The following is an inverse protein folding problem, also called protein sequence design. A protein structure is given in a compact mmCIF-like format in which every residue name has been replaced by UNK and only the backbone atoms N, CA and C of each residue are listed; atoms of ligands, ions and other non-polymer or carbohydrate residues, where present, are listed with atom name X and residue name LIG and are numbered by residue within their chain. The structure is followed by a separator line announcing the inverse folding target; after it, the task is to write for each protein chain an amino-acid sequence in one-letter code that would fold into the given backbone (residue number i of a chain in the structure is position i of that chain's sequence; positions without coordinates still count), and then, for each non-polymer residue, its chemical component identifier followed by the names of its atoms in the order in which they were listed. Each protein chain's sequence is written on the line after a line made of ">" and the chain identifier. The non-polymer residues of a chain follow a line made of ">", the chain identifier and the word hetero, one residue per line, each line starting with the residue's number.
data_IF_421488442105
#
_entry.id   IF_421488442105
#
_cell.length_a   1.000
_cell.length_b   1.000
_cell.length_c   1.000
_cell.angle_alpha   90.00
_cell.angle_beta   90.00
_cell.angle_gamma   90.00
#
_symmetry.space_group_name_H-M   'P 1'
#
loop_
_entity.id
_entity.type
_entity.pdbx_description
1 polymer ?
#
# COMPACT_ATOMS: atom_id res chain seq x y z
N UNK A 1 -2.18 -26.19 5.49
CA UNK A 1 -2.29 -27.01 4.42
C UNK A 1 -3.43 -26.96 3.57
N UNK A 2 -3.49 -25.68 2.86
CA UNK A 2 -4.24 -25.74 1.68
C UNK A 2 -4.52 -26.71 0.52
N UNK A 3 -5.81 -27.00 -0.12
CA UNK A 3 -5.61 -27.90 -0.96
C UNK A 3 -5.40 -27.40 -2.24
N UNK A 4 -4.11 -27.78 -2.62
CA UNK A 4 -3.10 -27.52 -4.08
C UNK A 4 -3.82 -27.94 -5.01
N UNK A 5 -3.67 -29.07 -4.33
CA UNK A 5 -3.87 -30.69 -5.28
C UNK A 5 -4.65 -30.29 -6.46
N UNK A 6 -5.85 -29.53 -6.21
CA UNK A 6 -6.83 -29.22 -7.51
C UNK A 6 -7.41 -28.20 -8.01
N UNK A 7 -6.42 -27.09 -8.00
CA UNK A 7 -7.22 -25.88 -8.22
C UNK A 7 -7.23 -25.89 -9.68
N UNK A 8 -7.94 -25.82 -10.52
CA UNK A 8 -7.74 -25.38 -11.99
C UNK A 8 -6.99 -24.39 -12.51
N UNK A 9 -6.81 -24.64 -13.72
CA UNK A 9 -5.34 -24.09 -13.81
C UNK A 9 -5.33 -22.10 -14.01
N UNK A 10 -6.81 -22.25 -14.15
CA UNK A 10 -7.37 -20.58 -14.81
C UNK A 10 -7.14 -20.02 -13.18
N UNK A 11 -7.57 -20.37 -12.41
CA UNK A 11 -7.85 -20.30 -10.63
C UNK A 11 -6.21 -20.01 -10.75
N UNK A 12 -5.27 -20.39 -11.28
CA UNK A 12 -3.50 -20.79 -10.73
C UNK A 12 -2.95 -18.97 -11.30
N UNK A 13 -3.79 -18.94 -12.47
CA UNK A 13 -2.86 -17.79 -13.33
C UNK A 13 -3.61 -16.62 -13.51
N UNK A 14 -5.02 -16.79 -12.66
CA UNK A 14 -5.97 -15.49 -12.97
C UNK A 14 -6.89 -15.24 -11.74
N UNK A 15 -6.58 -16.18 -10.54
CA UNK A 15 -6.92 -15.98 -9.60
C UNK A 15 -7.00 -15.06 -8.25
N UNK A 16 -7.84 -14.77 -7.63
CA UNK A 16 -7.52 -13.51 -6.16
C UNK A 16 -7.90 -14.66 -5.22
N UNK A 17 -6.54 -14.25 -3.97
CA UNK A 17 -6.86 -15.23 -2.94
C UNK A 17 -8.44 -14.34 -2.46
N UNK A 18 -9.23 -15.39 -1.74
CA UNK A 18 -10.11 -14.75 -0.74
C UNK A 18 -9.91 -15.55 0.81
N UNK A 19 -10.47 -15.08 1.42
CA UNK A 19 -10.84 -15.27 2.98
C UNK A 19 -10.11 -16.94 3.22
N UNK A 20 -8.87 -17.06 3.99
CA UNK A 20 -9.02 -18.65 4.13
C UNK A 20 -7.80 -19.36 3.00
N UNK A 21 -7.27 -18.05 2.37
CA UNK A 21 -6.19 -18.26 1.53
C UNK A 21 -6.23 -18.93 -0.02
N UNK A 22 -7.83 -18.94 -0.07
CA UNK A 22 -8.24 -19.99 -1.08
C UNK A 22 -8.19 -19.08 -2.38
N UNK A 23 -7.75 -19.48 -3.69
CA UNK A 23 -7.41 -18.67 -4.58
C UNK A 23 -8.69 -19.36 -6.20
N UNK A 24 -9.45 -18.10 -6.53
CA UNK A 24 -10.17 -18.57 -7.40
C UNK A 24 -10.40 -17.38 -8.19
N UNK A 25 -10.65 -17.85 -9.60
CA UNK A 25 -11.16 -17.09 -10.67
C UNK A 25 -12.21 -16.60 -11.12
N UNK A 26 -12.67 -15.64 -12.02
CA UNK A 26 -14.32 -15.08 -11.38
C UNK A 26 -15.04 -15.90 -11.88
N UNK A 27 -14.22 -17.36 -12.55
CA UNK A 27 -15.39 -18.04 -12.84
C UNK A 27 -15.63 -19.18 -11.57
N UNK A 28 -14.68 -19.31 -11.36
CA UNK A 28 -15.06 -20.60 -9.98
C UNK A 28 -15.18 -19.88 -8.56
N UNK A 29 -15.11 -18.86 -8.17
CA UNK A 29 -15.30 -17.64 -6.91
C UNK A 29 -17.16 -18.07 -7.09
N UNK A 30 -17.21 -17.73 -5.62
CA UNK A 30 -18.67 -18.24 -4.88
C UNK A 30 -19.32 -16.93 -5.54
N UNK A 31 -20.47 -16.13 -5.39
CA UNK A 31 -21.80 -15.34 -5.45
C UNK A 31 -20.91 -14.38 -4.48
N UNK A 32 -20.88 -14.74 -3.44
CA UNK A 32 -20.44 -13.87 -2.50
C UNK A 32 -18.59 -13.21 -2.55
N UNK A 33 -17.53 -14.11 -3.02
CA UNK A 33 -16.35 -14.03 -3.43
C UNK A 33 -16.30 -13.07 -4.36
N UNK A 34 -17.50 -13.21 -5.76
CA UNK A 34 -17.43 -12.51 -6.81
C UNK A 34 -17.89 -10.94 -6.39
N UNK A 35 -19.26 -10.50 -5.33
CA UNK A 35 -19.39 -9.58 -4.57
C UNK A 35 -18.33 -8.62 -4.02
N UNK A 36 -17.62 -9.55 -3.18
CA UNK A 36 -16.86 -8.88 -2.31
C UNK A 36 -15.42 -8.44 -3.54
N UNK A 37 -15.17 -8.97 -4.20
CA UNK A 37 -14.31 -8.17 -5.31
C UNK A 37 -14.58 -7.47 -6.08
N UNK A 38 -16.08 -7.13 -6.38
CA UNK A 38 -16.63 -6.42 -7.16
C UNK A 38 -16.84 -4.92 -6.10
N UNK A 39 -17.10 -4.90 -4.79
CA UNK A 39 -16.89 -3.80 -3.45
C UNK A 39 -15.58 -3.68 -3.36
N UNK A 40 -14.61 -4.25 -3.35
CA UNK A 40 -12.78 -4.19 -3.37
C UNK A 40 -12.41 -3.03 -4.39
N UNK A 41 -13.18 -3.53 -5.79
CA UNK A 41 -12.40 -2.50 -6.98
C UNK A 41 -13.26 -1.31 -7.11
N UNK A 42 -14.39 -1.21 -6.58
CA UNK A 42 -15.35 -0.43 -6.26
C UNK A 42 -14.57 0.73 -5.46
N UNK A 43 -14.13 0.09 -4.68
CA UNK A 43 -13.39 1.30 -3.05
C UNK A 43 -12.37 1.79 -3.89
N UNK A 44 -11.23 0.59 -4.20
CA UNK A 44 -10.26 1.14 -4.40
C UNK A 44 -10.62 2.31 -5.83
N UNK A 45 -11.55 2.49 -6.76
CA UNK A 45 -11.56 3.71 -7.65
C UNK A 45 -11.72 4.77 -6.76
N UNK A 46 -12.57 4.85 -5.52
CA UNK A 46 -13.06 5.83 -5.12
C UNK A 46 -11.27 6.57 -4.44
N UNK A 47 -10.71 5.64 -3.96
CA UNK A 47 -9.32 6.20 -3.30
C UNK A 47 -7.72 6.16 -5.07
N UNK A 48 -8.30 6.03 -5.69
CA UNK A 48 -7.76 6.69 -6.99
C UNK A 48 -6.72 5.48 -7.25
N UNK A 49 -7.11 4.13 -7.17
CA UNK A 49 -6.30 2.88 -7.42
C UNK A 49 -7.12 2.09 -8.73
N UNK A 50 -6.47 2.80 -9.84
CA UNK A 50 -7.21 2.58 -10.98
C UNK A 50 -7.08 1.50 -12.13
N UNK A 51 -8.69 1.32 -12.50
CA UNK A 51 -8.36 -0.56 -12.56
C UNK A 51 -6.97 -0.26 -14.10
N UNK A 52 -6.49 -1.08 -13.94
CA UNK A 52 -5.21 -1.94 -15.21
C UNK A 52 -3.95 -1.12 -14.46
N UNK A 53 -4.09 -0.46 -13.72
CA UNK A 53 -2.47 -0.13 -13.01
C UNK A 53 -1.67 -0.74 -12.37
N UNK A 54 -2.50 -1.80 -11.80
CA UNK A 54 -2.22 -2.98 -10.82
C UNK A 54 -2.27 -2.45 -9.26
N UNK A 55 -2.66 -3.70 -8.60
CA UNK A 55 -2.65 -3.33 -7.36
C UNK A 55 -1.31 -2.91 -7.03
N UNK A 56 -1.02 -2.00 -6.09
CA UNK A 56 0.44 -1.26 -5.60
C UNK A 56 1.50 -2.50 -5.28
N UNK A 57 0.97 -3.51 -4.95
CA UNK A 57 1.67 -4.88 -4.50
C UNK A 57 1.60 -5.77 -5.27
N UNK A 58 1.04 -5.77 -6.68
CA UNK A 58 0.75 -6.93 -7.61
C UNK A 58 -0.57 -7.84 -7.21
N UNK A 59 -0.51 -9.30 -7.93
CA UNK A 59 -1.83 -9.57 -8.12
C UNK A 59 -1.96 -10.54 -6.64
N UNK A 60 -0.39 -11.21 -6.14
CA UNK A 60 -0.82 -11.30 -5.24
C UNK A 60 -1.24 -11.44 -3.65
N UNK A 61 -1.75 -10.12 -3.50
CA UNK A 61 -2.21 -10.27 -2.57
C UNK A 61 -3.63 -10.24 -2.46
N UNK A 62 -4.24 -11.07 -1.31
CA UNK A 62 -5.32 -11.42 -0.95
C UNK A 62 -6.74 -10.49 -0.81
N UNK A 63 -7.35 -10.35 -0.57
CA UNK A 63 -8.94 -9.56 -1.05
C UNK A 63 -8.84 -8.51 0.36
N UNK A 64 -8.91 -9.47 1.55
CA UNK A 64 -9.21 -8.92 2.79
C UNK A 64 -7.66 -7.91 2.89
N UNK A 65 -6.65 -8.44 2.74
CA UNK A 65 -4.98 -7.61 2.96
C UNK A 65 -5.42 -6.29 1.83
N UNK A 66 -6.03 -6.22 0.91
CA UNK A 66 -6.86 -5.24 0.15
C UNK A 66 -7.59 -4.11 0.70
N UNK A 67 -8.93 -4.81 1.29
CA UNK A 67 -9.99 -3.78 2.12
C UNK A 67 -9.49 -3.47 3.24
N UNK A 68 -8.09 -3.85 4.06
CA UNK A 68 -7.72 -3.89 5.37
C UNK A 68 -6.71 -1.76 4.86
N UNK A 69 -6.00 -1.97 3.55
CA UNK A 69 -5.43 -1.03 3.16
C UNK A 69 -5.94 0.42 2.91
N UNK A 70 -7.50 -0.15 2.00
CA UNK A 70 -8.28 0.50 1.79
C UNK A 70 -9.18 1.24 3.08
N UNK A 71 -9.41 0.62 4.37
CA UNK A 71 -10.10 1.07 5.04
C UNK A 71 -9.01 2.04 6.06
N UNK A 72 -7.52 1.82 5.99
CA UNK A 72 -6.96 2.68 6.77
C UNK A 72 -6.63 4.11 5.64
N UNK A 73 -7.10 3.68 4.28
CA UNK A 73 -6.38 5.09 3.85
C UNK A 73 -7.77 5.89 3.38
N UNK A 74 -8.95 5.40 3.90
CA UNK A 74 -10.27 5.82 4.01
C UNK A 74 -10.17 7.19 5.42
N UNK A 75 -9.99 6.06 6.07
CA UNK A 75 -10.00 6.41 7.48
C UNK A 75 -8.82 7.69 7.64
N UNK A 76 -8.16 7.50 6.77
CA UNK A 76 -6.91 8.82 6.96
C UNK A 76 -7.40 9.93 5.84
N UNK A 77 -8.53 9.78 5.17
CA UNK A 77 -8.88 10.76 3.76
C UNK A 77 -7.71 10.88 2.67
N UNK A 78 -7.03 9.42 2.54
CA UNK A 78 -5.57 9.39 1.60
C UNK A 78 -6.39 9.25 0.38
N UNK A 79 -5.69 9.40 -0.79
CA UNK A 79 -5.77 9.12 -1.76
C UNK A 79 -4.59 8.65 -2.76
N UNK A 80 -4.49 7.16 -3.40
CA UNK A 80 -3.33 6.59 -4.14
C UNK A 80 -2.82 7.80 -5.23
N UNK A 81 -1.44 8.17 -4.80
CA UNK A 81 -0.63 8.65 -5.75
C UNK A 81 0.01 8.45 -6.79
N UNK A 82 -0.84 8.63 -8.23
CA UNK A 82 -0.12 8.35 -9.70
C UNK A 82 1.10 9.34 -9.93
N UNK A 83 2.12 8.55 -9.65
CA UNK A 83 3.62 9.17 -9.49
C UNK A 83 4.61 8.61 -10.22
N UNK A 84 5.46 8.80 -11.26
CA UNK A 84 6.27 8.15 -11.72
C UNK A 84 7.66 8.40 -10.84
N UNK A 85 7.75 8.88 -9.66
CA UNK A 85 8.70 9.10 -8.86
C UNK A 85 8.62 8.48 -7.69
N UNK A 86 9.60 7.63 -7.43
CA UNK A 86 10.04 6.37 -6.52
C UNK A 86 10.14 6.90 -5.36
N UNK A 87 10.94 8.25 -5.24
CA UNK A 87 11.45 8.40 -3.74
C UNK A 87 10.82 9.64 -3.14
N UNK A 88 11.93 10.45 -2.29
CA UNK A 88 11.50 11.34 -1.06
C UNK A 88 11.02 12.45 -1.47
N UNK A 89 11.94 12.47 -2.94
CA UNK A 89 11.21 13.96 -3.70
C UNK A 89 10.17 14.26 -4.00
N UNK A 90 9.15 13.22 -4.09
CA UNK A 90 7.59 13.84 -4.43
C UNK A 90 7.54 14.31 -3.22
N UNK A 91 7.96 14.13 -2.29
CA UNK A 91 6.98 14.13 -0.89
C UNK A 91 7.09 15.49 -0.84
N UNK A 92 8.33 15.88 -0.48
CA UNK A 92 8.67 17.03 -0.20
C UNK A 92 8.64 18.04 -1.14
N UNK A 93 8.40 17.94 -2.51
CA UNK A 93 8.76 18.83 -4.17
C UNK A 93 7.33 18.83 -4.69
N UNK A 94 6.41 17.40 -4.90
CA UNK A 94 5.54 17.38 -5.59
C UNK A 94 5.58 17.16 -6.89
N UNK A 95 7.01 17.08 -7.56
CA UNK A 95 7.27 16.56 -8.81
C UNK A 95 8.63 15.99 -9.39
N UNK A 96 8.85 14.75 -9.52
CA UNK A 96 10.19 14.62 -9.76
C UNK A 96 10.30 14.10 -11.01
N UNK A 97 11.16 14.29 -12.15
CA UNK A 97 11.51 13.64 -13.74
C UNK A 97 12.78 12.76 -13.43
N UNK A 98 12.98 12.64 -12.12
CA UNK A 98 14.41 11.78 -12.36
C UNK A 98 13.94 10.31 -11.76
N UNK A 99 14.34 8.94 -12.48
CA UNK A 99 14.04 8.29 -11.69
C UNK A 99 14.17 7.24 -10.62
N UNK A 100 15.94 7.62 -10.74
CA UNK A 100 16.32 7.57 -9.39
C UNK A 100 17.16 9.01 -8.64
N UNK A 101 15.56 9.06 -8.11
CA UNK A 101 15.88 10.10 -6.44
C UNK A 101 16.15 9.25 -5.21
N UNK A 102 16.00 8.16 -5.05
CA UNK A 102 15.77 7.36 -3.87
C UNK A 102 16.87 8.03 -2.93
N UNK A 103 16.90 8.83 -2.15
CA UNK A 103 17.67 8.64 -0.75
C UNK A 103 17.10 7.62 0.14
N UNK A 104 15.92 6.47 -0.56
CA UNK A 104 15.24 5.52 0.39
C UNK A 104 16.22 4.60 0.03
N UNK A 105 16.44 3.54 1.12
CA UNK A 105 17.15 2.28 1.13
C UNK A 105 16.36 1.62 0.51
N UNK A 106 16.92 0.16 0.31
CA UNK A 106 16.16 -0.73 -0.48
C UNK A 106 15.25 -1.51 1.06
N UNK A 107 15.07 -1.07 2.28
CA UNK A 107 14.32 -2.11 2.80
C UNK A 107 13.06 -1.18 2.95
N UNK A 108 12.47 -0.02 2.15
CA UNK A 108 11.14 0.63 2.03
C UNK A 108 10.84 -0.87 0.87
N UNK A 109 10.67 -1.62 0.83
CA UNK A 109 9.23 -2.58 0.00
C UNK A 109 8.18 -2.73 0.59
N UNK A 110 7.40 -3.09 -0.35
CA UNK A 110 5.92 -2.47 -0.93
C UNK A 110 5.32 -1.25 -0.62
N UNK A 111 5.80 -0.34 -1.15
CA UNK A 111 5.72 0.99 -1.41
C UNK A 111 4.50 1.35 -2.08
N UNK A 112 3.76 2.66 -1.11
CA UNK A 112 2.45 3.29 -1.63
C UNK A 112 2.74 4.56 -1.47
N UNK A 113 2.03 5.48 -2.19
CA UNK A 113 2.60 7.10 -2.14
C UNK A 113 0.89 7.44 -2.15
N UNK A 114 0.50 8.63 -1.06
CA UNK A 114 -0.88 8.73 -0.79
C UNK A 114 -0.81 10.03 -0.73
N UNK A 115 -1.81 11.41 -1.31
CA UNK A 115 -2.54 12.59 -1.27
C UNK A 115 -3.12 12.54 0.10
N UNK A 116 -2.97 14.03 0.25
CA UNK A 116 -3.81 14.67 1.28
C UNK A 116 -4.68 15.67 0.79
N UNK A 117 -5.52 15.83 0.33
CA UNK A 117 -6.68 17.18 -0.24
C UNK A 117 -5.96 17.57 -1.26
N UNK A 118 -5.79 17.07 -2.51
CA UNK A 118 -4.68 16.80 -3.85
C UNK A 118 -2.94 17.07 -3.25
N UNK A 119 -2.23 17.18 -2.79
CA UNK A 119 -0.85 17.24 -2.33
C UNK A 119 -0.25 15.75 -1.60
N UNK A 120 0.43 15.69 -1.84
CA UNK A 120 1.97 14.57 -1.59
C UNK A 120 1.50 15.13 -0.31
N UNK A 121 1.29 13.64 0.70
CA UNK A 121 1.13 13.26 2.15
C UNK A 121 2.13 12.81 2.87
N UNK A 122 2.17 11.48 2.09
CA UNK A 122 2.72 10.11 2.23
C UNK A 122 3.40 8.94 1.54
N UNK A 123 4.70 8.35 2.17
CA UNK A 123 4.85 7.71 1.60
C UNK A 123 5.02 6.34 2.82
N UNK A 124 3.92 4.93 2.53
CA UNK A 124 3.83 3.94 3.11
C UNK A 124 5.11 3.00 2.87
N UNK A 125 5.61 2.57 3.32
CA UNK A 125 6.53 1.00 3.56
C UNK A 125 5.92 -0.27 4.25
N UNK A 126 6.13 -1.56 3.20
CA UNK A 126 5.96 -2.66 4.53
C UNK A 126 6.88 -3.48 4.64
N UNK A 127 8.19 -3.29 4.73
CA UNK A 127 9.19 -3.79 5.02
C UNK A 127 8.87 -5.51 5.96
N UNK A 128 9.39 -6.53 6.36
CA UNK A 128 9.25 -7.75 6.92
C UNK A 128 10.29 -7.22 7.99
N UNK A 129 11.26 -6.78 7.72
CA UNK A 129 12.18 -6.50 8.76
C UNK A 129 12.62 -5.12 8.83
N UNK A 130 13.40 -4.47 9.91
CA UNK A 130 13.84 -3.34 10.07
C UNK A 130 15.62 -3.73 10.68
N UNK A 131 16.53 -3.71 9.92
CA UNK A 131 18.17 -3.32 10.46
C UNK A 131 18.26 -2.18 11.33
N UNK A 132 19.46 -2.40 11.78
CA UNK A 132 19.80 -1.04 12.76
C UNK A 132 20.41 -0.23 11.26
N UNK A 133 20.56 -0.45 10.43
CA UNK A 133 20.80 0.87 8.80
C UNK A 133 19.23 1.83 8.66
N UNK A 134 18.27 0.29 8.46
CA UNK A 134 16.90 1.06 8.25
C UNK A 134 16.45 2.27 9.23
N UNK A 135 16.99 1.85 10.60
CA UNK A 135 16.86 2.87 11.85
C UNK A 135 17.76 4.04 11.87
N UNK A 136 18.70 3.68 11.45
CA UNK A 136 19.39 5.13 10.97
C UNK A 136 19.12 5.97 9.90
N UNK A 137 18.62 5.35 9.01
CA UNK A 137 18.03 5.86 7.70
C UNK A 137 16.61 6.88 8.18
N UNK A 138 15.79 6.17 9.03
CA UNK A 138 14.25 6.91 9.73
C UNK A 138 14.73 8.05 10.56
N UNK A 139 16.07 7.51 11.55
CA UNK A 139 16.45 8.62 11.89
C UNK A 139 16.82 9.93 11.50
N UNK A 140 17.02 10.18 10.76
CA UNK A 140 18.44 11.07 9.43
C UNK A 140 16.67 11.62 8.74
N UNK A 141 15.42 10.72 8.09
CA UNK A 141 14.45 11.43 7.82
C UNK A 141 13.54 12.53 8.97
N UNK A 142 13.13 11.33 9.74
CA UNK A 142 12.88 12.57 11.06
C UNK A 142 14.15 14.05 11.10
N UNK A 143 15.00 13.75 11.21
CA UNK A 143 15.83 15.10 11.20
C UNK A 143 16.06 15.89 9.98
N UNK A 144 15.75 15.64 9.05
CA UNK A 144 15.32 16.09 7.82
C UNK A 144 13.51 16.92 7.56
N UNK A 145 13.02 16.86 9.17
CA UNK A 145 12.17 17.70 9.25
C UNK A 145 10.40 17.08 8.87
N UNK A 146 10.42 15.28 8.21
CA UNK A 146 10.08 14.57 8.22
C UNK A 146 8.95 13.73 9.38
N UNK A 147 8.10 13.35 9.10
CA UNK A 147 7.18 12.55 10.34
C UNK A 147 7.36 11.26 10.15
N UNK A 148 7.77 10.74 10.59
CA UNK A 148 8.08 8.49 10.86
C UNK A 148 7.67 8.41 11.69
N UNK A 149 6.81 7.16 11.65
CA UNK A 149 5.85 6.55 12.80
C UNK A 149 6.39 4.85 11.78
N UNK A 150 6.51 4.19 13.05
CA UNK A 150 6.53 2.75 12.69
C UNK A 150 5.74 1.97 13.37
N UNK A 151 4.62 1.20 12.99
CA UNK A 151 3.64 0.24 13.72
C UNK A 151 3.45 -1.50 13.48
N UNK A 152 3.16 -2.14 14.22
CA UNK A 152 3.40 -3.53 14.49
C UNK A 152 2.80 -3.91 13.36
N UNK A 153 1.36 -3.34 12.79
CA UNK A 153 0.59 -4.50 11.99
C UNK A 153 0.48 -3.01 10.86
N UNK A 154 0.94 -3.86 9.84
CA UNK A 154 0.98 -3.78 8.36
C UNK A 154 -0.60 -4.43 7.75
N UNK A 155 -1.07 -3.79 7.09
CA UNK A 155 -2.24 -4.08 6.60
C UNK A 155 -1.78 -5.18 5.22
N UNK A 156 -0.63 -5.13 5.12
CA UNK A 156 -0.63 -6.28 4.02
C UNK A 156 -0.47 -7.65 4.88
N UNK A 157 -0.52 -7.68 5.93
CA UNK A 157 -0.17 -9.06 6.91
C UNK A 157 0.88 -9.42 6.96
N UNK A 158 1.26 -11.28 6.59
CA UNK A 158 2.64 -11.82 6.68
C UNK A 158 3.37 -11.39 7.39
N UNK A 159 3.16 -10.48 8.23
CA UNK A 159 4.55 -10.44 9.37
C UNK A 159 5.07 -9.09 8.92
N UNK A 160 4.79 -8.27 7.78
CA UNK A 160 5.30 -7.11 7.45
C UNK A 160 4.45 -5.66 8.88
N UNK A 161 5.76 -4.83 9.03
CA UNK A 161 5.46 -3.83 9.80
C UNK A 161 4.81 -2.66 8.69
N UNK A 162 4.86 -1.51 9.48
CA UNK A 162 4.04 -0.38 8.66
C UNK A 162 5.44 0.80 8.83
N UNK A 163 5.85 1.19 7.85
CA UNK A 163 6.52 2.48 8.22
C UNK A 163 5.73 3.48 7.36
N UNK A 164 5.82 4.95 7.77
CA UNK A 164 4.59 5.97 7.45
C UNK A 164 5.82 6.68 7.68
N UNK A 165 6.37 7.59 6.23
CA UNK A 165 7.12 8.75 6.13
C UNK A 165 6.08 9.94 5.74
N UNK A 166 5.53 11.04 6.58
CA UNK A 166 4.79 11.72 6.61
C UNK A 166 5.87 13.26 5.78
N UNK A 167 5.08 14.31 5.19
CA UNK A 167 5.55 15.51 4.95
C UNK A 167 4.87 15.76 6.15
N UNK A 168 5.58 16.74 7.07
CA UNK A 168 5.34 17.00 8.25
C UNK A 168 4.25 17.89 8.54
N UNK A 169 4.21 19.15 7.72
CA UNK A 169 3.55 20.37 7.23
C UNK A 169 1.52 19.82 7.09
N UNK A 170 1.65 18.74 5.96
CA UNK A 170 0.68 18.22 5.52
C UNK A 170 0.17 17.12 6.57
N UNK A 171 0.91 16.66 7.55
CA UNK A 171 0.47 16.11 8.77
C UNK A 171 0.17 16.62 9.77
N UNK A 172 0.34 17.82 10.13
CA UNK A 172 -0.02 18.50 11.42
C UNK A 172 -1.61 18.87 10.82
N UNK A 173 -1.48 19.72 9.24
CA UNK A 173 -3.13 19.36 8.75
C UNK A 173 -4.08 18.72 9.24
N UNK A 174 -3.32 17.36 8.88
CA UNK A 174 -4.42 16.05 9.00
C UNK A 174 -4.78 16.03 10.45
N UNK A 175 -3.61 16.05 11.45
CA UNK A 175 -4.48 15.69 12.46
C UNK A 175 -5.46 16.90 13.40
N UNK A 176 -5.19 18.40 12.72
CA UNK A 176 -6.43 19.27 12.80
C UNK A 176 -7.83 19.54 12.26
N UNK A 177 -7.56 18.74 11.40
CA UNK A 177 -9.27 18.20 10.64
C UNK A 177 -9.99 17.14 10.82
N UNK A 178 -9.51 15.99 11.82
CA UNK A 178 -10.19 15.15 12.31
C UNK A 178 -10.67 15.42 14.01
#
# INVERSE_FOLDING_TARGET
>A
MTDRENLPRCCEYRGLFYPGHIKRCRQHATPEQRALAAETEDRAAALGVLAGQGWPYGPNIDVESRLRLLDWADANGLRLANTRCQGLHWLTRGRCAVRICNRLGHWMDHVTRWNWGGRPALILAQPYHLTGDCEAQLGQLAADGLRVSVGDDGWYGWGTVAVEVWDADVYRRHLLAG
#
